data_IF_935924196774
#
_entry.id   IF_935924196774
#
_cell.length_a   1.000
_cell.length_b   1.000
_cell.length_c   1.000
_cell.angle_alpha   90.00
_cell.angle_beta   90.00
_cell.angle_gamma   90.00
#
_symmetry.space_group_name_H-M   'P 1'
#
loop_
_entity.id
_entity.type
_entity.pdbx_description
1 polymer ?
#
# COMPACT_ATOMS: atom_id res chain seq x y z
N UNK A 1 23.95 12.74 27.82
CA UNK A 1 23.35 12.15 27.25
C UNK A 1 22.70 10.74 27.35
N UNK A 2 21.56 11.11 28.62
CA UNK A 2 20.35 10.53 29.23
C UNK A 2 18.96 11.04 28.81
N UNK A 3 19.04 12.47 28.39
CA UNK A 3 17.60 13.20 28.12
C UNK A 3 17.48 13.10 26.54
N UNK A 4 18.53 12.67 25.67
CA UNK A 4 17.99 12.36 24.23
C UNK A 4 17.51 11.63 24.26
N UNK A 5 17.57 9.78 24.74
CA UNK A 5 17.22 8.96 24.47
C UNK A 5 15.87 8.89 25.19
N UNK A 6 15.38 9.84 26.28
CA UNK A 6 14.43 9.77 27.02
C UNK A 6 13.29 9.78 26.40
N UNK A 7 13.70 11.15 25.43
CA UNK A 7 12.80 12.04 24.45
C UNK A 7 12.41 11.33 23.17
N UNK A 8 13.79 10.44 22.47
CA UNK A 8 13.58 9.84 21.54
C UNK A 8 12.54 8.65 21.70
N UNK A 9 12.56 7.94 22.97
CA UNK A 9 11.66 6.90 23.51
C UNK A 9 10.20 7.40 23.93
N UNK A 10 10.29 8.62 23.96
CA UNK A 10 8.63 9.57 24.37
C UNK A 10 8.27 9.71 22.80
N UNK A 11 8.75 10.36 21.99
CA UNK A 11 8.08 10.53 20.49
C UNK A 11 7.62 8.71 19.29
N UNK A 12 8.58 8.27 19.97
CA UNK A 12 8.20 6.78 19.34
C UNK A 12 6.70 6.20 19.83
N UNK A 13 6.89 6.37 21.34
CA UNK A 13 5.70 5.74 21.95
C UNK A 13 4.39 6.53 21.48
N UNK A 14 4.51 7.95 21.27
CA UNK A 14 3.65 8.72 20.54
C UNK A 14 3.13 8.29 19.29
N UNK A 15 4.46 8.19 18.52
CA UNK A 15 4.08 7.36 17.27
C UNK A 15 3.63 6.17 17.30
N UNK A 16 3.87 5.08 17.59
CA UNK A 16 3.07 4.19 18.15
C UNK A 16 1.75 3.64 17.93
N UNK A 17 1.36 5.28 19.55
CA UNK A 17 0.18 5.34 19.70
C UNK A 17 -0.76 5.98 19.06
N UNK A 18 -0.23 6.80 18.15
CA UNK A 18 -0.86 7.69 17.22
C UNK A 18 -1.31 7.05 15.81
N UNK A 19 0.00 6.31 15.25
CA UNK A 19 -0.44 4.94 14.49
C UNK A 19 -1.24 3.92 14.79
N UNK A 20 -1.12 3.46 16.24
CA UNK A 20 -2.50 2.49 16.45
C UNK A 20 -3.66 2.87 16.69
N UNK A 21 -3.76 3.91 17.52
CA UNK A 21 -4.91 5.33 17.26
C UNK A 21 -5.67 4.86 15.56
N UNK A 22 -4.71 5.50 14.76
CA UNK A 22 -5.32 5.75 13.65
C UNK A 22 -5.43 4.51 12.33
N UNK A 23 -5.16 3.42 12.99
CA UNK A 23 -4.94 2.24 12.21
C UNK A 23 -6.34 1.23 13.12
N UNK A 24 -6.44 1.60 14.48
CA UNK A 24 -7.37 1.28 15.24
C UNK A 24 -8.98 0.70 14.60
N UNK A 25 -9.30 1.89 14.08
CA UNK A 25 -10.83 1.95 13.18
C UNK A 25 -10.52 1.35 12.04
N UNK A 26 -9.94 1.14 11.10
CA UNK A 26 -9.08 -0.02 10.10
C UNK A 26 -9.15 -1.20 10.63
N UNK A 27 -8.29 -1.46 11.32
CA UNK A 27 -7.94 -2.75 11.96
C UNK A 27 -9.26 -3.26 12.26
N UNK A 28 -10.12 -2.41 13.17
CA UNK A 28 -11.51 -3.24 13.40
C UNK A 28 -12.72 -2.83 12.54
N UNK A 29 -11.99 -2.40 11.27
CA UNK A 29 -13.33 -2.58 10.36
C UNK A 29 -13.04 -4.14 9.33
N UNK A 30 -11.56 -3.87 9.21
CA UNK A 30 -11.17 -5.18 8.59
C UNK A 30 -10.97 -6.76 9.12
N UNK A 31 -10.96 -6.40 11.02
CA UNK A 31 -10.40 -7.90 11.10
C UNK A 31 -12.25 -8.01 12.21
N UNK A 32 -12.72 -7.45 12.07
CA UNK A 32 -14.32 -7.24 12.70
C UNK A 32 -15.12 -6.73 12.04
N UNK A 33 -15.24 -5.71 11.00
CA UNK A 33 -16.57 -5.47 10.46
C UNK A 33 -16.57 -6.32 9.32
N UNK A 34 -15.57 -7.26 8.10
CA UNK A 34 -15.37 -7.40 7.25
C UNK A 34 -16.05 -9.22 7.57
N UNK A 35 -15.57 -9.87 8.58
CA UNK A 35 -16.12 -11.40 9.05
C UNK A 35 -18.12 -10.76 9.87
N UNK A 36 -18.23 -9.85 10.01
CA UNK A 36 -19.95 -9.51 10.40
C UNK A 36 -20.51 -8.75 8.80
N UNK A 37 -20.00 -8.40 7.81
CA UNK A 37 -20.67 -8.51 7.21
C UNK A 37 -20.99 -9.58 5.85
N UNK A 38 -20.03 -10.44 5.68
CA UNK A 38 -19.88 -11.78 5.51
C UNK A 38 -20.77 -12.81 6.06
N UNK A 39 -21.82 -12.44 7.13
CA UNK A 39 -22.24 -13.09 7.68
C UNK A 39 -23.69 -13.80 6.92
N UNK A 40 -23.17 -14.86 6.01
CA UNK A 40 -23.94 -16.05 5.86
C UNK A 40 -23.46 -17.05 6.78
N UNK A 41 -24.19 -17.42 7.92
CA UNK A 41 -23.97 -18.79 8.46
C UNK A 41 -23.98 -20.10 7.60
N UNK A 42 -23.45 -20.98 8.17
CA UNK A 42 -22.69 -21.77 8.97
C UNK A 42 -21.08 -22.14 9.37
N UNK A 43 -21.17 -23.96 9.51
CA UNK A 43 -20.86 -24.02 11.33
C UNK A 43 -19.58 -23.88 11.64
N UNK A 44 -19.37 -23.67 12.84
CA UNK A 44 -17.90 -23.65 13.89
C UNK A 44 -17.07 -24.93 13.49
N UNK A 45 -15.87 -25.28 12.08
CA UNK A 45 -15.27 -26.17 12.58
C UNK A 45 -13.87 -24.86 12.52
N UNK A 46 -13.49 -24.44 13.37
CA UNK A 46 -12.01 -23.61 13.33
C UNK A 46 -11.06 -23.82 12.48
N UNK A 47 -11.08 -24.74 11.61
CA UNK A 47 -9.30 -25.00 10.79
C UNK A 47 -9.57 -24.13 9.83
N UNK A 48 -10.86 -24.44 8.70
CA UNK A 48 -11.21 -23.38 7.40
C UNK A 48 -11.63 -22.65 7.71
N UNK A 49 -12.58 -22.10 8.86
CA UNK A 49 -12.97 -21.02 8.95
C UNK A 49 -11.98 -19.35 9.36
N UNK A 50 -11.21 -20.22 10.36
CA UNK A 50 -9.62 -19.34 10.58
C UNK A 50 -8.46 -19.18 9.09
N UNK A 51 -8.61 -20.30 8.50
CA UNK A 51 -7.69 -20.30 7.52
C UNK A 51 -7.99 -19.05 6.22
N UNK A 52 -9.54 -18.97 6.05
CA UNK A 52 -10.46 -18.22 5.43
C UNK A 52 -10.00 -16.62 6.25
N UNK A 53 -10.45 -16.68 7.26
CA UNK A 53 -10.10 -15.31 8.00
C UNK A 53 -9.13 -14.89 7.86
N UNK A 54 -7.61 -15.43 8.35
CA UNK A 54 -6.63 -15.29 8.10
C UNK A 54 -5.86 -15.10 6.28
N UNK A 55 -6.10 -15.56 5.83
CA UNK A 55 -6.23 -15.48 4.16
C UNK A 55 -6.73 -13.80 4.18
N UNK A 56 -8.22 -13.67 4.54
CA UNK A 56 -8.55 -12.41 4.15
C UNK A 56 -7.73 -10.89 4.91
N UNK A 57 -7.38 -11.34 6.11
CA UNK A 57 -6.61 -10.12 6.78
C UNK A 57 -5.23 -10.32 6.09
N UNK A 58 -4.55 -10.92 5.88
CA UNK A 58 -3.32 -10.59 5.26
C UNK A 58 -3.52 -10.11 4.12
N UNK A 59 -4.25 -10.49 2.49
CA UNK A 59 -4.66 -9.59 1.67
C UNK A 59 -5.11 -8.07 1.93
N UNK A 60 -6.28 -8.06 2.76
CA UNK A 60 -6.28 -6.82 3.06
C UNK A 60 -5.58 -6.02 4.03
N UNK A 61 -4.61 -6.13 5.40
CA UNK A 61 -3.57 -5.98 5.89
C UNK A 61 -2.55 -5.03 4.69
N UNK A 62 -2.18 -6.45 3.24
CA UNK A 62 -1.37 -6.12 2.32
C UNK A 62 -1.44 -5.07 1.43
N UNK A 63 -3.06 -4.93 1.20
CA UNK A 63 -3.58 -3.91 0.50
C UNK A 63 -3.41 -2.57 1.27
N UNK A 64 -4.10 -2.66 2.44
CA UNK A 64 -3.80 -1.10 3.26
C UNK A 64 -2.83 -0.62 3.80
N UNK A 65 -1.75 -1.36 4.42
CA UNK A 65 -0.48 -0.84 4.84
C UNK A 65 -0.05 0.35 3.99
N UNK A 66 -0.05 0.25 2.52
CA UNK A 66 0.42 1.64 1.72
C UNK A 66 0.17 2.92 1.88
N UNK A 67 -1.48 2.53 2.15
CA UNK A 67 -2.46 3.82 2.16
C UNK A 67 -2.28 4.65 3.64
N UNK A 68 -2.32 3.68 4.71
CA UNK A 68 -1.87 3.64 6.50
C UNK A 68 -0.62 4.65 6.44
N UNK A 69 0.35 4.25 5.77
CA UNK A 69 1.67 5.02 6.38
C UNK A 69 1.89 6.31 5.50
N UNK A 70 0.79 6.70 4.97
CA UNK A 70 0.76 8.17 4.40
C UNK A 70 0.46 9.21 5.83
N UNK A 71 0.01 8.41 6.76
CA UNK A 71 -0.38 9.23 7.76
C UNK A 71 0.74 9.12 9.04
N UNK A 72 1.49 8.03 8.66
CA UNK A 72 2.81 8.15 9.39
C UNK A 72 3.90 8.83 9.01
N UNK A 73 3.77 9.18 7.61
CA UNK A 73 4.35 10.47 7.06
C UNK A 73 3.93 11.76 7.39
N UNK A 74 2.62 11.91 7.40
CA UNK A 74 2.47 13.55 8.48
C UNK A 74 2.75 13.70 10.08
N UNK A 75 2.60 12.20 10.44
CA UNK A 75 2.90 12.20 11.98
C UNK A 75 4.22 12.19 12.04
N UNK A 76 5.52 12.30 11.51
CA UNK A 76 7.11 12.17 11.62
C UNK A 76 6.91 13.34 11.20
N UNK A 77 6.52 14.26 10.45
CA UNK A 77 6.73 16.12 10.62
C UNK A 77 6.69 16.75 12.10
N UNK A 78 5.21 16.21 12.66
CA UNK A 78 5.12 16.97 14.01
C UNK A 78 6.21 16.40 15.20
N UNK A 79 6.71 14.89 15.00
CA UNK A 79 7.77 14.55 15.97
C UNK A 79 9.14 15.03 15.89
N UNK A 80 9.54 15.30 14.41
CA UNK A 80 11.44 15.26 13.93
C UNK A 80 11.12 16.53 13.22
N UNK A 81 10.38 17.47 13.17
CA UNK A 81 10.04 18.89 12.61
C UNK A 81 10.82 18.84 10.89
N UNK A 82 11.37 20.10 10.58
CA UNK A 82 12.40 20.14 9.59
C UNK A 82 13.49 19.38 9.71
N UNK A 83 13.90 18.62 10.11
CA UNK A 83 15.23 18.14 10.40
C UNK A 83 16.06 17.30 8.84
N UNK A 84 17.16 17.11 8.83
CA UNK A 84 17.68 16.86 7.78
C UNK A 84 17.49 15.09 7.76
N UNK A 85 17.22 14.72 9.23
CA UNK A 85 16.77 13.29 9.33
C UNK A 85 15.59 12.66 9.10
N UNK A 86 15.11 13.66 8.66
CA UNK A 86 13.12 13.25 8.79
C UNK A 86 13.12 12.81 7.24
N UNK A 87 13.63 12.81 6.25
CA UNK A 87 13.19 12.42 5.00
C UNK A 87 14.08 10.93 5.18
N UNK A 88 15.48 10.86 5.46
CA UNK A 88 15.61 9.22 5.83
C UNK A 88 15.15 8.59 6.65
N UNK A 89 14.68 8.85 7.82
CA UNK A 89 13.50 8.26 9.05
C UNK A 89 12.11 7.63 8.00
N UNK A 90 12.07 8.70 6.88
CA UNK A 90 10.11 8.68 6.44
C UNK A 90 10.79 7.24 5.19
N UNK A 91 11.77 7.33 4.33
CA UNK A 91 12.47 6.20 3.35
C UNK A 91 12.20 5.28 3.93
N UNK A 92 13.38 5.15 5.47
CA UNK A 92 13.42 3.82 6.26
C UNK A 92 11.97 2.92 6.50
N UNK A 93 11.35 3.74 7.41
CA UNK A 93 9.71 3.54 7.20
C UNK A 93 8.67 2.81 6.10
N UNK A 94 9.38 3.97 5.48
CA UNK A 94 8.51 3.45 3.83
C UNK A 94 9.13 1.92 3.41
N UNK A 95 10.01 1.86 3.40
CA UNK A 95 10.69 0.37 3.00
C UNK A 95 10.37 -0.72 4.21
N UNK A 96 9.99 -0.45 5.58
CA UNK A 96 9.77 -1.35 6.31
C UNK A 96 8.30 -2.11 5.95
N UNK A 97 7.67 -1.12 5.85
CA UNK A 97 5.96 -1.14 5.74
C UNK A 97 5.60 -1.71 4.11
N UNK A 98 6.57 -1.50 3.54
CA UNK A 98 6.64 -1.57 2.26
C UNK A 98 7.15 -3.10 1.94
N UNK A 99 8.13 -3.70 2.63
CA UNK A 99 9.08 -4.96 2.80
C UNK A 99 7.69 -6.08 3.77
N UNK A 100 7.01 -4.83 4.78
CA UNK A 100 5.97 -5.88 5.59
C UNK A 100 4.40 -6.61 4.54
N UNK A 101 4.22 -5.23 3.75
CA UNK A 101 3.09 -5.52 2.74
C UNK A 101 3.65 -6.42 1.70
N UNK A 102 4.95 -6.55 1.01
CA UNK A 102 5.63 -7.39 0.00
C UNK A 102 5.19 -9.10 1.25
N UNK A 103 5.87 -8.96 2.37
CA UNK A 103 6.05 -10.19 2.71
C UNK A 103 4.50 -10.69 3.05
N UNK A 104 3.31 -9.90 3.20
CA UNK A 104 2.04 -10.42 3.23
C UNK A 104 1.04 -10.59 2.27
N UNK A 105 1.31 -10.17 1.26
CA UNK A 105 0.75 -10.07 -0.02
C UNK A 105 1.75 -11.55 -1.20
N UNK A 106 2.82 -11.15 -1.46
CA UNK A 106 3.86 -12.29 -2.03
C UNK A 106 3.94 -13.45 -1.13
N UNK A 107 3.71 -13.33 0.25
CA UNK A 107 4.54 -14.99 1.37
C UNK A 107 2.84 -15.22 1.36
N UNK A 108 2.42 -14.90 2.93
CA UNK A 108 1.64 -14.66 3.57
C UNK A 108 0.10 -15.23 3.10
N UNK A 109 -0.64 -14.33 2.58
CA UNK A 109 -1.55 -14.50 1.98
C UNK A 109 -1.72 -15.94 1.01
N UNK A 110 -0.64 -16.18 -0.25
CA UNK A 110 -0.77 -16.94 -0.99
C UNK A 110 -0.80 -18.51 -0.47
N UNK A 111 0.03 -18.71 1.00
CA UNK A 111 0.57 -19.70 1.57
C UNK A 111 -0.58 -19.93 2.61
N UNK A 112 -1.20 -18.93 3.11
CA UNK A 112 -2.67 -19.67 3.93
C UNK A 112 -3.56 -19.81 2.73
N UNK A 113 -3.76 -19.14 1.77
CA UNK A 113 -5.03 -19.36 0.56
C UNK A 113 -4.74 -20.61 0.09
N UNK A 114 -3.20 -21.52 0.10
CA UNK A 114 -2.82 -22.85 -0.14
C UNK A 114 -3.52 -23.89 0.56
N UNK A 115 -2.71 -23.46 1.85
CA UNK A 115 -3.91 -24.48 3.30
C UNK A 115 -4.79 -24.65 3.12
N UNK A 116 -5.49 -23.44 3.06
CA UNK A 116 -7.23 -23.32 2.64
C UNK A 116 -7.75 -24.04 2.05
N UNK A 117 -7.29 -24.12 0.67
CA UNK A 117 -7.84 -25.05 -0.40
C UNK A 117 -7.21 -26.76 -0.28
N UNK A 118 -5.94 -27.02 0.22
CA UNK A 118 -5.61 -28.17 0.97
C UNK A 118 -6.84 -28.30 1.94
N UNK A 119 -7.50 -28.02 2.75
CA UNK A 119 -8.32 -28.35 3.88
C UNK A 119 -9.58 -28.46 3.61
N UNK A 120 -10.30 -27.85 2.22
CA UNK A 120 -10.70 -27.69 1.74
C UNK A 120 -11.15 -29.07 0.06
N UNK A 121 -10.36 -30.08 0.56
CA UNK A 121 -9.70 -31.05 -0.31
C UNK A 121 -10.55 -30.83 -1.85
N UNK A 122 -10.00 -28.98 -2.16
CA UNK A 122 -10.75 -28.74 -3.63
C UNK A 122 -9.28 -28.47 -4.80
N UNK A 123 -8.01 -29.09 -4.00
CA UNK A 123 -6.97 -28.95 -4.88
C UNK A 123 -6.89 -29.52 -6.05
N UNK A 124 -6.73 -29.34 -7.50
CA UNK A 124 -6.71 -29.86 -8.52
C UNK A 124 -4.71 -30.38 -8.49
N UNK A 125 -4.61 -31.38 -9.17
CA UNK A 125 -3.36 -31.98 -9.42
C UNK A 125 -2.44 -30.65 -9.61
N UNK A 126 -3.40 -30.12 -10.66
CA UNK A 126 -2.56 -28.71 -11.14
C UNK A 126 -2.02 -27.71 -9.73
N UNK A 127 -3.09 -27.58 -9.20
CA UNK A 127 -2.08 -26.10 -8.26
C UNK A 127 -0.92 -27.15 -7.09
N UNK A 128 -1.24 -28.14 -6.89
CA UNK A 128 -0.16 -28.95 -6.00
C UNK A 128 1.16 -28.98 -7.21
N UNK A 129 0.92 -28.57 -8.22
CA UNK A 129 2.40 -29.49 -9.25
C UNK A 129 3.41 -27.95 -9.08
N UNK A 130 2.53 -26.46 -8.90
CA UNK A 130 3.38 -25.23 -8.59
C UNK A 130 3.45 -24.97 -7.65
N UNK A 131 2.58 -25.59 -6.78
CA UNK A 131 2.92 -24.99 -4.96
C UNK A 131 1.97 -23.88 -4.69
N UNK A 132 2.18 -22.89 -3.59
CA UNK A 132 1.56 -21.58 -3.34
C UNK A 132 1.31 -21.01 -4.30
N UNK A 133 0.94 -19.82 -4.65
CA UNK A 133 0.99 -18.99 -5.52
C UNK A 133 1.80 -17.24 -4.81
N UNK A 134 3.15 -18.27 -4.26
CA UNK A 134 4.19 -17.02 -3.91
C UNK A 134 4.99 -16.94 -5.17
N UNK A 135 6.29 -15.77 -5.09
CA UNK A 135 6.88 -15.53 -6.53
C UNK A 135 7.55 -16.73 -6.90
N UNK A 136 8.04 -17.40 -6.69
CA UNK A 136 8.53 -18.80 -6.83
C UNK A 136 7.57 -19.87 -7.66
N UNK A 137 6.73 -20.36 -6.98
CA UNK A 137 5.52 -20.64 -7.68
C UNK A 137 4.94 -19.91 -8.87
N UNK A 138 4.72 -18.93 -8.75
CA UNK A 138 4.22 -17.78 -10.28
C UNK A 138 5.65 -17.85 -11.34
N UNK A 139 6.77 -18.02 -10.53
CA UNK A 139 7.61 -17.97 -12.00
C UNK A 139 8.50 -19.39 -12.48
N UNK A 140 8.06 -20.43 -11.67
CA UNK A 140 7.86 -22.24 -12.24
C UNK A 140 6.72 -22.30 -12.90
N UNK A 141 5.17 -21.48 -12.73
CA UNK A 141 4.15 -21.58 -13.37
C UNK A 141 4.25 -21.01 -14.65
N UNK A 142 4.63 -19.55 -14.97
CA UNK A 142 5.00 -18.73 -15.92
C UNK A 142 6.02 -19.53 -16.97
N UNK A 143 7.03 -20.20 -16.28
CA UNK A 143 8.08 -21.02 -17.20
C UNK A 143 7.36 -22.04 -17.64
N UNK A 144 6.47 -22.98 -17.15
CA UNK A 144 5.73 -23.53 -18.09
C UNK A 144 4.71 -23.87 -19.13
N UNK A 145 3.96 -22.43 -18.77
CA UNK A 145 2.98 -21.51 -19.77
C UNK A 145 4.19 -21.49 -21.44
N UNK A 146 4.68 -20.46 -20.78
CA UNK A 146 5.89 -19.94 -21.66
C UNK A 146 6.32 -21.41 -22.95
N UNK A 147 6.29 -22.58 -22.08
CA UNK A 147 7.02 -23.45 -22.70
C UNK A 147 6.61 -24.53 -23.40
N UNK A 148 4.97 -24.46 -22.61
CA UNK A 148 3.86 -25.33 -23.10
C UNK A 148 2.49 -24.38 -23.58
N UNK A 149 2.68 -23.38 -24.53
CA UNK A 149 1.22 -22.79 -24.49
C UNK A 149 -0.18 -23.55 -24.44
N UNK A 150 -1.29 -23.24 -24.01
CA UNK A 150 -2.42 -23.85 -23.73
C UNK A 150 -3.02 -23.92 -25.31
N UNK A 151 -3.92 -24.29 -25.83
CA UNK A 151 -4.75 -24.10 -26.56
C UNK A 151 -5.21 -22.53 -26.30
N UNK A 152 -6.17 -23.04 -24.72
CA UNK A 152 -7.02 -21.90 -24.46
C UNK A 152 -6.32 -21.43 -22.96
N UNK A 153 -6.74 -19.84 -22.97
CA UNK A 153 -6.13 -19.57 -22.03
C UNK A 153 -7.11 -19.24 -20.83
N UNK A 154 -7.09 -19.72 -19.58
CA UNK A 154 -8.52 -19.36 -18.75
C UNK A 154 -7.89 -18.57 -17.09
N UNK A 155 -8.95 -17.91 -16.70
CA UNK A 155 -8.19 -17.06 -15.33
C UNK A 155 -9.14 -18.26 -14.46
N UNK A 156 -9.43 -19.49 -14.31
CA UNK A 156 -10.35 -20.50 -13.46
C UNK A 156 -9.10 -21.25 -12.51
N UNK A 157 -9.48 -20.84 -11.42
CA UNK A 157 -8.42 -21.09 -10.33
C UNK A 157 -7.89 -22.51 -9.94
N UNK A 158 -8.59 -23.28 -11.18
CA UNK A 158 -8.60 -25.32 -10.74
C UNK A 158 -7.35 -25.34 -12.19
N UNK A 159 -7.41 -24.78 -12.72
CA UNK A 159 -6.39 -24.63 -14.18
C UNK A 159 -5.05 -23.82 -14.35
N UNK A 160 -4.39 -23.20 -13.22
CA UNK A 160 -3.68 -22.39 -13.24
C UNK A 160 -2.31 -22.95 -14.35
N UNK A 161 -1.96 -23.64 -14.57
CA UNK A 161 -1.12 -23.97 -16.03
C UNK A 161 -2.17 -23.42 -17.26
N UNK A 162 -2.90 -22.73 -17.44
CA UNK A 162 -3.97 -22.37 -18.46
C UNK A 162 -4.05 -20.84 -18.19
N UNK A 163 -3.22 -20.17 -17.22
CA UNK A 163 -2.92 -18.78 -16.87
C UNK A 163 -2.32 -17.94 -18.08
N UNK A 164 -3.16 -16.57 -18.49
CA UNK A 164 -2.17 -15.80 -19.54
C UNK A 164 -1.14 -15.61 -18.94
N UNK A 165 0.58 -15.34 -19.48
CA UNK A 165 1.35 -14.71 -19.09
C UNK A 165 1.78 -13.38 -18.39
N UNK A 166 0.48 -12.66 -19.05
CA UNK A 166 0.57 -11.07 -18.61
C UNK A 166 0.03 -11.12 -17.56
N UNK A 167 -0.91 -12.11 -17.19
CA UNK A 167 -1.41 -11.92 -15.80
C UNK A 167 -0.66 -12.52 -14.47
N UNK A 168 0.14 -13.68 -14.82
CA UNK A 168 1.02 -14.08 -14.13
C UNK A 168 1.84 -13.32 -14.03
N UNK A 169 3.08 -12.22 -14.80
CA UNK A 169 3.43 -11.13 -14.55
C UNK A 169 2.80 -10.30 -13.72
N UNK A 170 1.64 -9.75 -13.75
CA UNK A 170 0.99 -8.59 -13.16
C UNK A 170 0.58 -9.02 -11.86
N UNK A 171 0.99 -10.79 -11.36
CA UNK A 171 0.62 -10.73 -10.00
C UNK A 171 1.89 -10.45 -9.33
N UNK A 172 3.33 -11.42 -9.95
CA UNK A 172 4.58 -11.16 -9.80
C UNK A 172 4.83 -9.94 -9.24
N UNK A 173 4.55 -8.93 -10.07
CA UNK A 173 5.27 -7.24 -10.20
C UNK A 173 4.10 -6.51 -9.21
N UNK A 174 2.99 -6.98 -9.44
CA UNK A 174 2.01 -6.48 -8.16
C UNK A 174 2.47 -6.43 -6.87
N UNK A 175 3.11 -6.55 -6.27
CA UNK A 175 3.13 -6.89 -4.51
C UNK A 175 4.54 -6.16 -4.59
N UNK A 176 5.65 -6.05 -5.42
CA UNK A 176 6.57 -5.16 -5.17
C UNK A 176 6.27 -3.87 -5.89
N UNK A 177 5.33 -3.59 -6.78
CA UNK A 177 5.10 -1.93 -7.03
C UNK A 177 3.85 -1.37 -5.58
N UNK A 178 3.27 -2.09 -5.05
CA UNK A 178 2.77 -1.73 -3.97
C UNK A 178 3.62 -1.76 -2.83
N UNK A 179 4.50 -2.17 -2.45
CA UNK A 179 5.77 -1.46 -1.63
C UNK A 179 6.60 -0.32 -2.20
N UNK A 180 7.02 -0.47 -3.19
CA UNK A 180 7.30 0.92 -3.94
C UNK A 180 6.37 2.20 -3.56
N UNK A 181 5.42 1.93 -3.79
CA UNK A 181 3.96 2.48 -3.39
C UNK A 181 4.12 3.30 -2.10
N UNK A 182 3.99 2.30 -0.96
CA UNK A 182 4.27 2.88 0.33
C UNK A 182 5.48 3.44 0.80
N UNK A 183 6.88 3.82 0.02
CA UNK A 183 7.81 4.44 -0.20
C UNK A 183 7.24 5.91 -0.39
N UNK A 184 6.13 5.75 -1.52
CA UNK A 184 6.28 7.11 -2.27
C UNK A 184 5.42 7.83 -1.28
N UNK A 185 4.10 6.91 -0.57
CA UNK A 185 3.25 7.41 -0.30
C UNK A 185 3.30 8.12 1.34
N UNK A 186 4.36 7.62 2.09
CA UNK A 186 5.07 8.18 3.43
C UNK A 186 5.61 9.87 2.90
N UNK A 187 6.37 9.77 1.78
CA UNK A 187 7.20 11.15 1.06
C UNK A 187 5.81 11.89 0.69
N UNK A 188 4.79 11.12 0.65
CA UNK A 188 3.78 11.87 0.38
C UNK A 188 3.19 12.51 1.44
N UNK A 189 2.93 12.12 2.65
CA UNK A 189 2.71 12.30 3.85
C UNK A 189 3.05 13.18 4.83
N UNK A 190 4.54 13.25 4.33
CA UNK A 190 5.46 14.05 4.37
C UNK A 190 5.26 15.85 3.96
N UNK A 191 5.05 15.50 2.77
CA UNK A 191 5.16 17.06 1.89
C UNK A 191 3.76 17.63 2.33
N UNK A 192 2.82 16.50 2.48
CA UNK A 192 1.43 17.14 2.83
C UNK A 192 1.39 17.54 4.22
N UNK A 193 2.16 17.24 5.28
CA UNK A 193 2.29 17.94 6.45
C UNK A 193 2.28 19.57 6.20
N UNK A 194 3.94 19.47 5.72
CA UNK A 194 4.75 20.32 5.56
C UNK A 194 3.94 21.60 4.80
N UNK A 195 3.06 21.21 3.44
CA UNK A 195 2.37 22.17 2.86
C UNK A 195 1.04 22.69 3.99
N UNK A 196 0.61 21.70 4.55
CA UNK A 196 -0.72 22.42 5.37
C UNK A 196 -0.28 23.04 6.78
N UNK A 197 1.35 23.03 7.06
CA UNK A 197 1.01 23.75 8.58
C UNK A 197 0.71 25.07 8.86
N UNK A 198 0.66 25.87 7.78
CA UNK A 198 0.04 27.23 8.56
C UNK A 198 -1.74 27.58 8.19
N UNK A 199 -2.13 26.40 7.96
CA UNK A 199 -3.47 26.39 7.77
C UNK A 199 -4.06 26.25 9.44
N UNK A 200 -5.60 26.28 9.77
CA UNK A 200 -6.43 26.40 10.86
C UNK A 200 -6.21 24.72 11.03
N UNK A 201 -6.21 24.30 12.36
CA UNK A 201 -6.44 22.75 12.45
C UNK A 201 -7.28 21.88 12.19
N UNK A 202 -8.83 21.98 11.81
CA UNK A 202 -9.77 21.68 11.00
C UNK A 202 -9.27 21.74 9.29
N UNK A 203 -8.55 22.91 8.62
CA UNK A 203 -8.03 22.90 7.23
C UNK A 203 -6.85 22.03 7.24
N UNK A 204 -6.00 21.61 7.87
CA UNK A 204 -4.73 20.77 7.42
C UNK A 204 -5.57 19.58 7.78
N UNK A 205 -6.44 19.21 8.83
CA UNK A 205 -7.12 17.65 8.31
C UNK A 205 -7.75 17.30 7.14
N UNK A 206 -8.51 18.38 6.81
CA UNK A 206 -9.42 18.04 5.63
C UNK A 206 -8.38 17.83 4.25
N UNK A 207 -7.29 18.98 4.16
CA UNK A 207 -6.63 19.00 2.86
C UNK A 207 -5.74 17.90 3.31
N UNK A 208 -5.42 17.22 4.31
CA UNK A 208 -4.24 16.10 4.14
C UNK A 208 -5.31 14.92 4.04
N UNK A 209 -6.35 14.64 5.02
CA UNK A 209 -7.50 13.51 3.98
C UNK A 209 -7.76 13.66 2.36
N UNK A 210 -7.84 14.72 1.92
CA UNK A 210 -7.85 14.94 0.41
C UNK A 210 -6.74 14.71 0.16
N UNK A 211 -5.99 14.95 0.38
CA UNK A 211 -4.55 14.93 -0.78
C UNK A 211 -4.19 13.19 -0.78
N UNK A 212 -4.32 12.42 0.77
CA UNK A 212 -4.35 10.99 1.09
C UNK A 212 -5.24 10.46 -0.14
N UNK A 213 -6.56 10.55 0.46
CA UNK A 213 -7.72 9.92 -0.23
C UNK A 213 -7.51 9.75 -1.95
N UNK A 214 -7.23 11.15 -2.49
CA UNK A 214 -7.16 11.26 -3.80
C UNK A 214 -6.07 10.54 -4.36
N UNK A 215 -4.98 10.52 -3.70
CA UNK A 215 -3.61 9.82 -4.33
C UNK A 215 -4.24 8.01 -3.95
N UNK A 216 -4.70 7.68 -3.12
CA UNK A 216 -4.97 6.19 -2.92
C UNK A 216 -6.04 5.77 -4.29
N UNK A 217 -6.92 6.96 -4.18
CA UNK A 217 -8.42 6.30 -5.04
C UNK A 217 -7.68 6.20 -6.42
N UNK A 218 -6.76 7.39 -6.69
CA UNK A 218 -6.54 7.72 -7.84
C UNK A 218 -5.38 6.10 -8.28
N UNK A 219 -4.52 6.41 -7.23
CA UNK A 219 -3.44 4.79 -7.71
C UNK A 219 -4.23 3.71 -7.69
N UNK A 220 -5.53 3.52 -6.96
CA UNK A 220 -5.63 2.11 -7.31
C UNK A 220 -6.81 2.13 -8.58
N UNK A 221 -7.55 3.13 -8.99
CA UNK A 221 -8.33 3.29 -9.77
C UNK A 221 -7.25 2.95 -11.21
N UNK A 222 -5.97 3.11 -11.31
CA UNK A 222 -5.09 2.94 -12.30
C UNK A 222 -4.50 1.57 -12.30
N UNK A 223 -4.41 1.11 -11.23
CA UNK A 223 -4.20 0.12 -10.80
C UNK A 223 -5.10 -1.11 -11.71
N UNK A 224 -6.36 -0.70 -11.34
CA UNK A 224 -7.73 -1.61 -11.66
C UNK A 224 -7.66 -1.14 -13.65
N UNK A 225 -7.82 -0.26 -13.81
CA UNK A 225 -7.75 -0.03 -15.15
C UNK A 225 -6.63 -0.76 -16.35
N UNK A 226 -5.49 -0.54 -15.63
CA UNK A 226 -4.01 -1.32 -15.80
C UNK A 226 -3.79 -2.84 -15.82
N UNK A 227 -4.87 -3.60 -14.58
CA UNK A 227 -5.01 -4.96 -15.30
C UNK A 227 -5.09 -5.44 -15.85
N UNK A 228 -3.94 -6.38 -16.69
CA UNK A 228 -4.65 -7.46 -17.79
C UNK A 228 -5.58 -7.80 -17.38
N UNK A 229 -6.19 -8.44 -16.23
CA UNK A 229 -7.46 -9.34 -16.01
C UNK A 229 -8.91 -8.27 -16.72
N UNK A 230 -9.10 -7.46 -16.60
CA UNK A 230 -10.46 -6.99 -17.57
C UNK A 230 -10.28 -6.53 -18.49
N UNK A 231 -9.25 -6.56 -19.38
CA UNK A 231 -9.22 -6.79 -21.18
C UNK A 231 -9.32 -8.32 -21.88
N UNK A 232 -8.39 -9.34 -20.72
CA UNK A 232 -8.66 -10.55 -21.21
C UNK A 232 -10.17 -11.09 -20.97
N UNK A 233 -10.57 -10.88 -19.86
CA UNK A 233 -12.04 -11.07 -19.95
C UNK A 233 -13.38 -10.57 -20.71
N UNK A 234 -12.83 -9.43 -21.39
CA UNK A 234 -13.83 -8.94 -22.41
C UNK A 234 -13.77 -9.38 -24.03
N UNK A 235 -12.47 -9.65 -24.18
CA UNK A 235 -12.02 -9.54 -25.66
C UNK A 235 -10.56 -10.29 -25.94
N UNK A 236 -10.17 -11.32 -24.65
CA UNK A 236 -8.91 -12.08 -25.03
C UNK A 236 -7.59 -11.55 -25.30
N UNK A 237 -7.57 -9.83 -25.10
CA UNK A 237 -6.47 -9.02 -25.64
C UNK A 237 -5.30 -9.36 -23.98
N UNK A 238 -4.03 -9.93 -24.45
CA UNK A 238 -3.02 -9.63 -23.71
C UNK A 238 -2.27 -8.48 -23.20
N UNK A 239 -2.60 -7.23 -22.66
CA UNK A 239 -1.73 -6.19 -22.09
C UNK A 239 -0.74 -6.26 -21.35
N UNK A 240 0.49 -6.01 -20.96
CA UNK A 240 1.87 -6.13 -20.57
C UNK A 240 1.11 -6.11 -19.22
N UNK A 241 1.48 -7.28 -18.56
CA UNK A 241 1.17 -7.27 -16.80
C UNK A 241 2.28 -6.74 -16.26
N UNK A 242 3.12 -6.52 -16.92
CA UNK A 242 4.34 -5.45 -15.88
C UNK A 242 4.29 -4.22 -15.88
N UNK A 243 3.61 -3.82 -17.27
CA UNK A 243 3.27 -2.62 -17.28
C UNK A 243 2.04 -2.09 -16.79
N UNK A 244 1.48 -2.92 -15.93
CA UNK A 244 -0.22 -3.13 -15.36
C UNK A 244 0.11 -2.93 -14.32
N UNK A 245 1.16 -3.73 -13.54
CA UNK A 245 1.22 -3.42 -12.44
C UNK A 245 2.66 -2.40 -11.89
N UNK A 246 3.25 -1.85 -12.95
CA UNK A 246 4.36 -0.56 -12.49
C UNK A 246 3.52 0.79 -12.48
N UNK A 247 2.67 0.80 -14.10
CA UNK A 247 2.22 2.25 -14.51
C UNK A 247 1.46 2.79 -13.16
N UNK A 248 0.66 2.26 -12.77
CA UNK A 248 -0.42 3.20 -11.22
C UNK A 248 0.74 3.75 -10.22
N UNK A 249 2.11 3.83 -10.86
CA UNK A 249 3.21 4.45 -9.83
C UNK A 249 3.16 5.65 -10.29
N UNK A 250 3.08 5.93 -11.56
CA UNK A 250 2.97 7.47 -12.01
C UNK A 250 2.59 8.15 -11.53
N UNK A 251 1.23 8.18 -10.72
CA UNK A 251 0.07 9.25 -10.41
C UNK A 251 1.33 9.40 -8.78
N UNK A 252 1.02 8.54 -7.93
CA UNK A 252 1.60 9.12 -6.98
C UNK A 252 3.06 9.89 -7.02
N UNK A 253 4.12 9.50 -7.94
CA UNK A 253 4.75 10.32 -8.19
C UNK A 253 4.90 11.51 -8.47
N UNK A 254 3.97 11.45 -9.78
CA UNK A 254 3.66 13.32 -10.37
C UNK A 254 2.96 14.05 -9.29
N UNK A 255 2.03 13.25 -8.35
CA UNK A 255 1.62 14.03 -7.01
C UNK A 255 2.85 14.89 -6.40
N UNK A 256 3.96 13.60 -6.19
CA UNK A 256 4.82 13.87 -5.28
C UNK A 256 5.65 14.99 -5.99
N UNK A 257 5.77 15.43 -6.97
CA UNK A 257 6.45 15.96 -7.69
C UNK A 257 5.79 17.56 -7.59
N UNK A 258 3.89 17.60 -8.09
CA UNK A 258 3.23 18.81 -7.90
C UNK A 258 3.52 19.39 -5.90
N UNK A 259 4.08 18.32 -4.97
CA UNK A 259 4.13 18.63 -3.91
C UNK A 259 5.10 19.65 -3.29
N UNK A 260 6.39 18.71 -3.73
CA UNK A 260 7.46 19.63 -3.98
C UNK A 260 7.69 20.61 -4.59
N UNK A 261 6.83 21.08 -5.81
CA UNK A 261 6.97 22.29 -6.39
C UNK A 261 6.44 22.81 -5.50
N UNK A 262 5.34 22.82 -4.88
CA UNK A 262 4.18 24.04 -3.62
C UNK A 262 5.22 24.27 -2.62
N UNK A 263 5.72 23.27 -2.37
CA UNK A 263 6.69 23.54 -1.07
C UNK A 263 7.63 24.47 -1.15
N UNK A 264 8.33 24.17 -1.68
CA UNK A 264 9.59 24.87 -2.27
C UNK A 264 8.68 25.93 -3.04
N UNK A 265 7.74 26.44 -3.50
CA UNK A 265 7.37 27.65 -4.01
C UNK A 265 7.24 28.73 -2.69
N UNK A 266 5.83 27.59 -1.63
CA UNK A 266 5.96 28.86 -0.63
C UNK A 266 7.15 29.22 0.29
N UNK A 267 8.03 28.05 0.20
CA UNK A 267 9.49 28.81 1.04
C UNK A 267 9.64 30.01 0.14
N UNK A 268 9.98 29.96 -1.09
CA UNK A 268 10.33 30.93 -1.44
C UNK A 268 9.77 32.44 -1.01
N UNK A 269 8.27 32.33 -1.16
CA UNK A 269 7.62 33.61 -0.89
C UNK A 269 7.84 33.91 0.69
N UNK A 270 8.05 33.38 1.52
CA UNK A 270 8.21 33.67 3.23
C UNK A 270 9.24 34.75 3.38
N UNK A 271 10.56 34.90 2.59
CA UNK A 271 10.95 36.07 3.35
C UNK A 271 10.49 37.46 3.13
N UNK A 272 10.10 37.56 1.70
CA UNK A 272 9.20 39.05 1.13
C UNK A 272 8.00 39.41 2.36
N UNK A 273 7.55 38.03 3.09
CA UNK A 273 6.35 38.81 4.07
C UNK A 273 7.42 38.90 5.39
N UNK A 274 8.37 38.47 5.86
CA UNK A 274 9.39 38.86 7.08
C UNK A 274 9.29 40.33 6.95
N UNK A 275 10.33 40.47 5.52
CA UNK A 275 11.00 41.46 5.43
C UNK A 275 9.51 42.97 5.36
N UNK A 276 8.72 42.47 5.03
CA UNK A 276 7.60 43.58 5.17
C UNK A 276 7.06 43.55 6.45
N UNK A 277 7.05 42.84 6.99
CA UNK A 277 6.46 43.12 8.73
C UNK A 277 7.77 43.51 9.69
N UNK A 278 9.01 43.48 9.17
CA UNK A 278 10.22 43.66 10.01
C UNK A 278 10.15 45.56 9.83
N UNK A 279 9.77 45.85 8.37
CA UNK A 279 9.93 47.50 8.22
C UNK A 279 8.51 48.16 8.96
N UNK A 280 7.29 47.37 8.74
CA UNK A 280 6.28 47.77 9.45
C UNK A 280 6.08 48.43 10.97
N UNK A 281 7.53 47.89 11.66
CA UNK A 281 7.42 47.76 12.90
C UNK A 281 8.34 48.55 13.26
N UNK A 282 8.04 50.42 12.50
CA UNK A 282 8.90 51.41 12.87
C UNK A 282 8.83 51.71 14.22
N UNK A 283 9.05 51.91 15.96
CA UNK A 283 8.84 52.41 16.86
C UNK A 283 8.52 54.04 16.24
N UNK A 284 7.11 54.99 16.65
CA UNK A 284 6.63 55.87 16.95
C UNK A 284 7.03 55.99 18.75
#
# INVERSE_FOLDING_TARGET
>A
MTATMAETRRGHAAWTGAVAKAMWPWCLLFIVGKPLLELRRPPYEWSVSSLRWLWGVAEDAALALPFLIFAGGVALVRVLGHSRRLVRTAVAVGISVGALSYALGAWVAPEVHSRLLVALDSESADLQRFGPRTPTGIVENLRFVEANPPEEYTLNVGAPHRFPPSVLRWELHGPPAMAVFAVVNVLLGVLAAALTLDLSRRAQRNARLAIGVFGGIAFFACLAAASPVGPFLRDGTMRSGVFGAWAPLVFPIAQAFVLVYLVRRRERRRPETRAAESFGRSPM
#
